data_IF_044915815466
#
_entry.id   IF_044915815466
#
_cell.length_a   1.000
_cell.length_b   1.000
_cell.length_c   1.000
_cell.angle_alpha   90.00
_cell.angle_beta   90.00
_cell.angle_gamma   90.00
#
_symmetry.space_group_name_H-M   'P 1'
#
loop_
_entity.id
_entity.type
_entity.pdbx_description
1 polymer ?
#
# COMPACT_ATOMS: atom_id res chain seq x y z
N UNK A 1 36.34 -2.18 4.42
CA UNK A 1 34.82 -1.40 4.80
C UNK A 1 34.42 -2.05 5.67
N UNK A 2 33.76 -1.26 6.71
CA UNK A 2 33.59 -1.80 8.43
C UNK A 2 32.05 -2.19 8.03
N UNK A 3 31.45 -2.91 8.32
CA UNK A 3 30.20 -4.05 7.97
C UNK A 3 28.62 -2.60 8.77
N UNK A 4 29.27 -1.86 9.19
CA UNK A 4 28.25 -0.66 9.53
C UNK A 4 28.55 0.44 8.35
N UNK A 5 29.34 0.75 7.84
CA UNK A 5 29.34 1.82 6.40
C UNK A 5 28.47 0.91 5.33
N UNK A 6 28.78 -0.45 5.03
CA UNK A 6 27.97 -0.92 3.88
C UNK A 6 26.36 -0.96 4.24
N UNK A 7 26.13 -1.30 5.23
CA UNK A 7 24.38 -1.46 6.02
C UNK A 7 23.72 0.40 5.75
N UNK A 8 24.14 0.94 6.02
CA UNK A 8 23.96 2.54 5.71
C UNK A 8 23.84 2.76 4.73
N UNK A 9 24.93 2.62 3.83
CA UNK A 9 24.82 2.51 2.13
C UNK A 9 23.91 2.04 1.75
N UNK A 10 23.53 0.46 1.82
CA UNK A 10 22.51 -0.40 1.39
C UNK A 10 20.89 0.07 1.74
N UNK A 11 20.54 0.96 2.95
CA UNK A 11 19.43 1.63 3.76
C UNK A 11 19.43 2.60 2.64
N UNK A 12 20.45 3.68 2.66
CA UNK A 12 20.23 4.67 1.72
C UNK A 12 20.20 5.18 0.50
N UNK A 13 20.28 3.65 -0.29
CA UNK A 13 20.11 3.14 -1.72
C UNK A 13 18.71 2.82 -1.79
N UNK A 14 18.14 1.77 -0.58
CA UNK A 14 16.65 1.47 -1.00
C UNK A 14 15.69 2.92 -0.58
N UNK A 15 16.26 3.49 0.39
CA UNK A 15 15.33 5.31 0.42
C UNK A 15 15.34 5.43 -0.86
N UNK A 16 16.66 5.81 -1.53
CA UNK A 16 16.35 6.36 -2.79
C UNK A 16 15.64 5.93 -4.01
N UNK A 17 15.81 4.24 -3.87
CA UNK A 17 14.69 3.60 -4.52
C UNK A 17 13.38 3.90 -5.06
N UNK A 18 13.33 4.07 -3.42
CA UNK A 18 11.82 3.86 -3.22
C UNK A 18 11.33 5.42 -3.26
N UNK A 19 11.95 6.91 -3.58
CA UNK A 19 11.44 7.51 -3.68
C UNK A 19 11.27 7.53 -5.22
N UNK A 20 12.55 7.10 -6.07
CA UNK A 20 12.42 7.05 -7.47
C UNK A 20 11.25 6.45 -7.88
N UNK A 21 10.64 5.18 -7.16
CA UNK A 21 9.50 4.47 -8.01
C UNK A 21 8.20 4.81 -7.78
N UNK A 22 8.36 6.24 -5.90
CA UNK A 22 7.00 6.70 -5.65
C UNK A 22 7.14 7.90 -6.75
N UNK A 23 7.85 8.83 -7.61
CA UNK A 23 7.51 10.06 -8.48
C UNK A 23 7.56 8.78 -10.07
N UNK A 24 7.68 7.61 -10.46
CA UNK A 24 7.46 6.83 -11.62
C UNK A 24 6.01 6.97 -11.50
N UNK A 25 5.64 6.55 -10.09
CA UNK A 25 4.31 5.80 -9.96
C UNK A 25 3.42 7.10 -9.94
N UNK A 26 3.52 8.41 -9.55
CA UNK A 26 3.11 9.45 -9.75
C UNK A 26 3.42 10.23 -11.06
N UNK A 27 4.25 9.82 -12.02
CA UNK A 27 4.16 10.09 -13.57
C UNK A 27 3.00 9.48 -14.31
N UNK A 28 2.96 8.09 -14.28
CA UNK A 28 1.92 6.82 -14.61
C UNK A 28 0.75 7.50 -14.19
N UNK A 29 0.32 7.70 -13.20
CA UNK A 29 -1.17 8.62 -12.68
C UNK A 29 -1.22 9.77 -13.64
N UNK A 30 -0.23 10.65 -13.51
CA UNK A 30 -0.42 11.26 -14.65
C UNK A 30 -0.93 10.69 -16.21
N UNK A 31 -0.01 9.92 -16.80
CA UNK A 31 -0.67 9.70 -17.46
C UNK A 31 -1.73 9.26 -18.13
N UNK A 32 -2.13 8.09 -16.86
CA UNK A 32 -3.67 7.59 -17.03
C UNK A 32 -4.44 8.47 -16.97
N UNK A 33 -4.27 9.54 -16.24
CA UNK A 33 -5.54 10.30 -15.83
C UNK A 33 -5.67 11.22 -17.51
N UNK A 34 -4.37 11.43 -17.88
CA UNK A 34 -4.69 12.17 -19.60
C UNK A 34 -4.75 11.43 -20.52
N UNK A 35 -4.73 9.87 -20.57
CA UNK A 35 -5.10 9.07 -21.34
C UNK A 35 -6.49 8.24 -20.99
N UNK A 36 -7.45 9.08 -19.47
CA UNK A 36 -8.51 8.65 -19.21
C UNK A 36 -9.42 9.49 -20.18
N UNK A 37 -8.74 11.03 -19.94
CA UNK A 37 -9.85 12.03 -20.48
C UNK A 37 -9.66 11.89 -21.87
N UNK A 38 -8.95 11.64 -22.48
CA UNK A 38 -8.54 11.35 -24.26
C UNK A 38 -9.25 10.61 -24.25
N UNK A 39 -9.90 9.28 -23.89
CA UNK A 39 -11.11 8.31 -24.62
C UNK A 39 -11.62 8.41 -23.66
N UNK A 40 -12.37 9.08 -22.89
CA UNK A 40 -13.52 9.26 -22.22
C UNK A 40 -13.73 8.17 -21.46
N UNK A 41 -13.14 7.49 -20.58
CA UNK A 41 -13.48 6.46 -19.97
C UNK A 41 -14.60 6.88 -18.67
N UNK A 42 -15.11 7.92 -18.66
CA UNK A 42 -15.97 8.35 -17.73
C UNK A 42 -17.14 7.25 -17.40
N UNK A 43 -17.94 6.92 -18.32
CA UNK A 43 -18.61 5.56 -18.40
C UNK A 43 -18.53 4.36 -18.11
N UNK A 44 -17.13 4.03 -18.26
CA UNK A 44 -16.66 3.01 -17.36
C UNK A 44 -17.13 2.82 -15.97
N UNK A 45 -16.55 4.20 -15.25
CA UNK A 45 -16.48 4.69 -13.67
C UNK A 45 -18.02 4.58 -13.25
N UNK A 46 -18.49 5.51 -14.48
CA UNK A 46 -20.14 5.86 -13.98
C UNK A 46 -21.07 4.52 -13.66
N UNK A 47 -20.85 3.15 -14.77
CA UNK A 47 -21.18 2.34 -14.38
C UNK A 47 -21.06 1.09 -13.42
N UNK A 48 -19.61 1.71 -12.82
CA UNK A 48 -18.91 0.90 -12.04
C UNK A 48 -19.12 1.40 -10.67
N UNK A 49 -19.21 2.54 -10.73
CA UNK A 49 -20.23 3.14 -9.44
C UNK A 49 -21.37 2.75 -9.05
N UNK A 50 -22.46 2.81 -10.32
CA UNK A 50 -23.77 1.92 -10.16
C UNK A 50 -23.79 0.91 -9.37
N UNK A 51 -22.90 0.14 -10.34
CA UNK A 51 -23.02 -1.52 -9.96
C UNK A 51 -22.86 -1.42 -8.06
N UNK A 52 -21.58 -0.75 -7.66
CA UNK A 52 -21.22 -0.64 -6.18
C UNK A 52 -22.43 0.15 -5.64
N UNK A 53 -23.37 1.01 -5.78
CA UNK A 53 -24.07 1.57 -5.30
C UNK A 53 -25.51 0.40 -5.21
N UNK A 54 -25.87 -0.14 -5.69
CA UNK A 54 -26.63 -1.32 -6.18
C UNK A 54 -26.44 -2.09 -5.00
N UNK A 55 -25.26 -2.73 -5.51
CA UNK A 55 -24.44 -4.12 -4.02
C UNK A 55 -24.33 -3.34 -2.80
N UNK A 56 -24.19 -2.15 -2.72
CA UNK A 56 -24.72 -1.54 -1.13
C UNK A 56 -26.16 -1.59 -1.16
N UNK A 57 -26.99 -0.51 -1.66
CA UNK A 57 -27.97 -0.49 -1.32
C UNK A 57 -29.42 -2.13 -1.26
N UNK A 58 -28.81 -3.17 -1.88
CA UNK A 58 -29.28 -3.89 -1.92
C UNK A 58 -28.54 -5.08 -0.94
N UNK A 59 -27.53 -4.90 0.42
CA UNK A 59 -26.62 -5.33 1.25
C UNK A 59 -27.76 -4.40 2.13
N UNK A 60 -27.69 -2.94 2.22
CA UNK A 60 -29.10 -2.57 3.17
C UNK A 60 -30.22 -2.96 3.71
N UNK A 61 -30.33 -3.08 2.44
CA UNK A 61 -31.98 -3.66 2.44
C UNK A 61 -31.78 -5.16 3.47
N UNK A 62 -30.80 -6.19 2.80
CA UNK A 62 -30.85 -7.52 3.18
C UNK A 62 -30.35 -7.17 4.56
N UNK A 63 -29.70 -6.10 5.08
CA UNK A 63 -29.24 -5.74 6.70
C UNK A 63 -30.43 -6.12 7.61
N UNK A 64 -31.64 -5.43 7.06
CA UNK A 64 -33.11 -5.55 7.89
C UNK A 64 -33.55 -6.48 7.78
N UNK A 65 -33.24 -7.21 6.98
CA UNK A 65 -34.13 -8.57 6.38
C UNK A 65 -33.05 -10.12 6.64
N UNK A 66 -33.02 -9.61 8.36
CA UNK A 66 -32.13 -11.09 9.17
C UNK A 66 -31.57 -12.31 7.91
N UNK A 67 -30.30 -11.64 7.32
CA UNK A 67 -29.43 -12.52 6.45
C UNK A 67 -28.38 -13.68 7.15
N UNK A 68 -28.10 -14.65 7.13
CA UNK A 68 -27.47 -15.80 7.95
C UNK A 68 -25.71 -15.41 7.07
N UNK A 69 -25.53 -14.71 6.45
CA UNK A 69 -23.99 -14.68 5.95
C UNK A 69 -23.53 -13.56 6.23
N UNK A 70 -23.09 -13.93 7.40
CA UNK A 70 -21.94 -13.25 8.26
C UNK A 70 -20.94 -12.86 7.24
N UNK A 71 -19.93 -13.18 6.61
CA UNK A 71 -19.27 -13.14 5.73
C UNK A 71 -19.72 -11.87 4.92
N UNK A 72 -20.31 -12.25 4.07
CA UNK A 72 -20.42 -10.81 3.04
C UNK A 72 -20.80 -9.70 3.97
N UNK A 73 -21.45 -9.67 5.18
CA UNK A 73 -21.54 -8.43 6.10
C UNK A 73 -20.21 -8.26 6.59
N UNK A 74 -19.14 -8.56 6.74
CA UNK A 74 -17.98 -8.41 7.47
C UNK A 74 -17.41 -7.99 6.46
N UNK A 75 -17.20 -8.64 4.58
CA UNK A 75 -16.79 -7.68 3.78
C UNK A 75 -17.20 -6.50 3.30
N UNK A 76 -18.44 -5.84 3.13
CA UNK A 76 -19.30 -4.99 2.87
C UNK A 76 -19.29 -3.82 3.98
N UNK A 77 -19.13 -3.88 5.45
CA UNK A 77 -18.52 -3.63 6.49
C UNK A 77 -17.25 -2.86 6.25
N UNK A 78 -15.96 -3.43 6.15
CA UNK A 78 -14.85 -3.20 6.18
C UNK A 78 -15.05 -2.47 4.39
N UNK A 79 -15.45 -2.51 3.32
CA UNK A 79 -15.43 -2.21 1.90
C UNK A 79 -16.03 -0.63 2.30
N UNK A 80 -17.10 -0.58 3.28
CA UNK A 80 -17.73 1.12 3.43
C UNK A 80 -16.72 1.70 4.13
N UNK A 81 -15.95 1.31 5.06
CA UNK A 81 -14.53 2.09 6.44
C UNK A 81 -14.07 2.15 6.06
N UNK A 82 -13.52 1.46 4.36
CA UNK A 82 -12.55 1.54 3.58
C UNK A 82 -12.63 2.68 2.48
N UNK A 83 -13.85 2.84 2.02
CA UNK A 83 -14.48 3.86 0.87
C UNK A 83 -14.65 5.54 2.12
N UNK A 84 -14.92 5.52 3.21
CA UNK A 84 -14.92 6.66 4.27
C UNK A 84 -13.85 7.01 4.71
N UNK A 85 -13.07 5.86 4.59
CA UNK A 85 -11.12 6.38 5.01
C UNK A 85 -10.56 7.13 3.66
N UNK A 86 -11.10 7.15 2.39
CA UNK A 86 -10.92 7.95 1.35
C UNK A 86 -11.38 8.95 1.55
N UNK A 87 -12.38 9.55 1.68
CA UNK A 87 -13.52 10.67 1.23
C UNK A 87 -11.88 12.03 1.00
N UNK A 88 -12.58 12.83 -0.07
CA UNK A 88 -11.76 13.67 -0.21
C UNK A 88 -12.11 14.77 1.23
N UNK A 89 -10.68 15.58 1.41
CA UNK A 89 -11.05 16.78 2.52
C UNK A 89 -12.39 17.89 2.11
N UNK A 90 -12.77 17.69 0.53
CA UNK A 90 -13.79 18.79 0.22
C UNK A 90 -15.39 18.30 0.11
N UNK A 91 -15.59 17.39 0.47
CA UNK A 91 -16.79 16.28 0.48
C UNK A 91 -17.56 16.35 1.88
N UNK A 92 -17.38 17.46 2.61
CA UNK A 92 -17.55 17.47 3.91
C UNK A 92 -19.05 16.97 4.57
N UNK A 93 -20.00 17.91 3.72
CA UNK A 93 -21.23 17.91 4.06
C UNK A 93 -22.64 17.36 3.67
N UNK A 94 -22.08 16.30 2.92
CA UNK A 94 -23.63 15.42 2.36
C UNK A 94 -23.42 14.01 3.44
N UNK A 95 -24.42 14.40 4.39
CA UNK A 95 -24.93 13.08 5.23
C UNK A 95 -25.69 12.29 5.25
N UNK A 96 -24.83 11.13 3.23
CA UNK A 96 -25.57 10.68 2.42
C UNK A 96 -24.36 9.65 1.90
N UNK A 97 -25.11 8.42 2.31
CA UNK A 97 -23.87 7.19 1.52
C UNK A 97 -23.80 7.23 0.01
N UNK A 98 -23.69 8.99 -0.54
CA UNK A 98 -23.70 8.67 -2.18
C UNK A 98 -22.05 8.53 -2.16
N UNK A 99 -22.00 7.16 -2.91
CA UNK A 99 -21.30 6.16 -3.74
C UNK A 99 -20.78 7.23 -4.87
N UNK A 100 -20.34 8.33 -5.08
CA UNK A 100 -19.68 9.09 -6.55
C UNK A 100 -19.05 8.11 -7.21
N UNK A 101 -19.15 8.56 -8.68
CA UNK A 101 -18.13 7.79 -9.36
C UNK A 101 -16.87 7.81 -9.05
N UNK A 102 -16.52 9.65 -9.21
CA UNK A 102 -15.50 9.94 -8.67
C UNK A 102 -14.73 9.15 -7.94
N UNK A 103 -15.44 8.77 -6.04
CA UNK A 103 -14.72 7.90 -5.24
C UNK A 103 -14.44 6.89 -5.93
N UNK A 104 -14.77 6.01 -6.20
CA UNK A 104 -14.57 5.28 -7.18
C UNK A 104 -13.66 4.56 -7.69
N UNK A 105 -13.09 5.71 -8.53
CA UNK A 105 -12.50 5.81 -10.03
C UNK A 105 -11.40 6.37 -8.77
N UNK A 106 -11.15 6.99 -7.78
CA UNK A 106 -9.83 7.52 -7.12
C UNK A 106 -9.44 6.44 -6.20
N UNK A 107 -10.27 5.63 -5.62
CA UNK A 107 -9.73 4.48 -4.99
C UNK A 107 -9.14 3.26 -5.72
N UNK A 108 -9.74 3.07 -7.22
CA UNK A 108 -9.36 2.20 -8.00
C UNK A 108 -8.04 2.30 -8.23
N UNK A 109 -7.58 3.85 -9.22
CA UNK A 109 -6.08 4.11 -9.77
C UNK A 109 -5.64 4.09 -8.50
N UNK A 110 -5.16 4.73 -7.54
CA UNK A 110 -4.47 4.57 -6.28
C UNK A 110 -4.54 3.38 -5.90
N UNK A 111 -5.40 2.33 -5.75
CA UNK A 111 -5.19 0.93 -5.39
C UNK A 111 -4.29 0.05 -6.68
N UNK A 112 -4.78 -0.06 -7.62
CA UNK A 112 -4.08 -0.53 -8.99
C UNK A 112 -2.27 0.22 -8.44
N UNK A 113 -2.30 1.51 -8.43
CA UNK A 113 -1.05 2.37 -8.14
C UNK A 113 -0.50 1.75 -7.14
N UNK A 114 -0.79 1.50 -5.91
CA UNK A 114 0.02 0.69 -4.92
C UNK A 114 0.19 -0.51 -5.43
N UNK A 115 0.03 -1.44 -6.01
CA UNK A 115 -0.09 -2.80 -5.65
C UNK A 115 1.09 -2.90 -7.35
N UNK A 116 1.06 -2.09 -8.70
CA UNK A 116 2.29 -1.85 -9.36
C UNK A 116 3.37 -1.14 -8.63
N UNK A 117 3.23 -0.81 -7.43
CA UNK A 117 4.36 0.12 -6.78
C UNK A 117 4.97 -1.30 -6.11
N UNK A 118 4.02 -2.11 -5.29
CA UNK A 118 5.00 -2.81 -4.95
C UNK A 118 5.65 -4.11 -5.49
N UNK A 119 4.75 -4.40 -6.65
CA UNK A 119 5.06 -5.19 -8.02
C UNK A 119 6.78 -4.78 -8.60
N UNK A 120 6.88 -3.31 -9.03
CA UNK A 120 7.92 -2.58 -9.18
C UNK A 120 9.36 -2.51 -8.12
N UNK A 121 8.59 -2.55 -6.92
CA UNK A 121 9.47 -2.50 -5.59
C UNK A 121 10.09 -4.05 -5.39
N UNK A 122 9.32 -5.23 -5.46
CA UNK A 122 9.65 -6.09 -5.55
C UNK A 122 10.39 -6.94 -6.35
N UNK A 123 10.45 -6.56 -7.98
CA UNK A 123 11.53 -6.85 -8.89
C UNK A 123 12.53 -5.93 -9.02
N UNK A 124 12.79 -4.71 -8.43
CA UNK A 124 13.82 -4.01 -7.85
C UNK A 124 14.41 -4.67 -7.06
N UNK A 125 13.96 -5.35 -5.46
CA UNK A 125 14.72 -5.92 -4.60
C UNK A 125 14.92 -7.18 -5.37
N UNK A 126 14.42 -7.95 -5.95
CA UNK A 126 15.26 -9.33 -6.44
C UNK A 126 16.11 -8.84 -7.40
N UNK A 127 16.11 -7.71 -8.39
CA UNK A 127 17.12 -6.97 -9.58
C UNK A 127 18.47 -7.49 -8.92
N UNK A 128 18.27 -6.20 -7.71
CA UNK A 128 19.47 -5.84 -7.36
C UNK A 128 19.90 -6.45 -6.02
N UNK A 129 19.53 -7.48 -5.39
CA UNK A 129 19.57 -8.23 -4.17
C UNK A 129 19.73 -7.27 -2.86
N UNK A 130 18.70 -6.33 -2.81
CA UNK A 130 18.85 -5.48 -1.93
C UNK A 130 17.63 -6.10 -0.77
N UNK A 131 18.58 -6.50 0.38
CA UNK A 131 17.84 -7.20 1.53
C UNK A 131 18.21 -5.91 3.12
N UNK A 132 17.22 -5.25 3.05
CA UNK A 132 16.70 -4.41 3.67
C UNK A 132 16.86 -4.73 5.28
N UNK A 133 15.81 -6.17 5.31
CA UNK A 133 16.43 -6.99 6.81
C UNK A 133 17.34 -7.52 7.36
N UNK A 134 18.29 -8.13 6.10
CA UNK A 134 19.53 -8.77 6.65
C UNK A 134 20.66 -7.15 6.76
N UNK A 135 20.27 -6.42 6.22
CA UNK A 135 21.17 -5.50 6.88
C UNK A 135 20.95 -4.35 8.37
N UNK A 136 19.66 -5.00 8.69
CA UNK A 136 18.85 -4.81 9.40
C UNK A 136 19.42 -5.69 11.08
N UNK A 137 18.91 -7.06 10.48
CA UNK A 137 20.07 -7.75 11.10
C UNK A 137 20.87 -7.81 12.02
N UNK A 138 22.06 -7.34 10.71
CA UNK A 138 23.40 -7.19 10.75
C UNK A 138 23.67 -6.07 12.20
N UNK A 139 22.65 -4.60 11.86
CA UNK A 139 23.30 -3.94 12.56
C UNK A 139 22.00 -4.17 14.19
N UNK A 140 21.72 -5.14 14.75
CA UNK A 140 20.13 -5.08 15.85
C UNK A 140 20.89 -6.29 16.64
N UNK A 141 22.13 -7.49 15.57
CA UNK A 141 22.75 -8.54 16.26
C UNK A 141 21.15 -9.51 16.59
N UNK A 142 20.67 -10.01 16.05
CA UNK A 142 18.80 -11.03 15.50
C UNK A 142 20.00 -12.03 15.11
N UNK A 143 20.25 -13.32 15.77
CA UNK A 143 20.38 -14.40 15.15
C UNK A 143 18.92 -15.06 15.09
N UNK A 144 18.47 -14.88 13.57
CA UNK A 144 17.59 -15.14 12.81
C UNK A 144 18.16 -16.79 12.33
N UNK A 145 17.40 -17.75 11.92
CA UNK A 145 17.72 -18.93 11.29
C UNK A 145 17.54 -18.78 9.89
N UNK A 146 19.49 -18.28 9.27
CA UNK A 146 19.08 -17.82 7.99
C UNK A 146 18.84 -18.95 6.79
N UNK A 147 17.58 -19.67 6.83
CA UNK A 147 17.73 -20.73 5.71
C UNK A 147 17.19 -19.79 4.17
N UNK A 148 17.52 -20.25 2.89
CA UNK A 148 17.18 -19.54 2.08
C UNK A 148 15.67 -18.98 1.66
N UNK A 149 14.72 -19.96 1.98
CA UNK A 149 13.36 -19.50 2.42
C UNK A 149 13.12 -18.18 3.19
N UNK A 150 13.78 -17.75 3.91
CA UNK A 150 13.86 -16.65 4.78
C UNK A 150 14.62 -15.75 4.00
N UNK A 151 15.70 -15.69 3.18
CA UNK A 151 16.10 -14.64 2.12
C UNK A 151 15.30 -13.99 1.26
N UNK A 152 14.51 -14.73 0.50
CA UNK A 152 13.27 -14.59 -0.41
C UNK A 152 12.43 -14.20 0.22
N UNK A 153 11.66 -14.54 1.53
CA UNK A 153 10.92 -13.35 1.81
C UNK A 153 10.94 -12.45 2.60
N UNK A 154 12.36 -12.24 2.62
CA UNK A 154 12.86 -11.01 3.20
C UNK A 154 13.11 -10.50 1.82
N UNK A 155 13.13 -10.42 0.38
CA UNK A 155 13.45 -9.57 -0.40
C UNK A 155 12.37 -9.08 -1.05
N UNK A 156 11.10 -9.93 -0.77
CA UNK A 156 9.31 -9.70 -1.16
C UNK A 156 9.09 -8.36 -0.19
N UNK A 157 9.34 -8.09 1.25
CA UNK A 157 9.08 -7.79 2.63
C UNK A 157 10.03 -6.52 2.32
N UNK A 158 10.89 -6.33 1.71
CA UNK A 158 11.98 -5.40 1.14
C UNK A 158 11.65 -4.98 0.34
N UNK A 159 11.22 -5.06 -0.62
CA UNK A 159 10.28 -5.34 -2.09
C UNK A 159 9.19 -4.26 -1.85
N UNK A 160 8.22 -4.71 -0.78
CA UNK A 160 7.04 -4.42 -0.49
C UNK A 160 7.21 -3.19 -0.09
N UNK A 161 8.08 -2.69 0.85
CA UNK A 161 8.48 -1.97 1.91
C UNK A 161 8.89 -0.80 0.92
N UNK A 162 9.71 -0.96 -0.01
CA UNK A 162 10.17 0.12 -1.06
C UNK A 162 8.57 0.27 -2.10
N UNK A 163 8.21 -0.66 -2.40
CA UNK A 163 7.18 -0.17 -3.43
C UNK A 163 6.01 0.69 -2.51
N UNK A 164 5.69 0.25 -1.45
CA UNK A 164 4.84 1.37 -0.63
C UNK A 164 5.44 2.53 -0.59
N UNK A 165 6.52 3.06 -0.90
CA UNK A 165 7.01 4.52 -0.96
C UNK A 165 8.24 4.69 0.77
N UNK A 166 8.87 5.63 0.96
CA UNK A 166 9.15 6.55 2.09
C UNK A 166 8.38 5.97 3.00
N UNK A 167 7.65 6.45 3.52
CA UNK A 167 6.85 6.55 4.35
C UNK A 167 6.84 5.01 5.60
N UNK A 168 6.78 3.86 4.52
CA UNK A 168 6.72 2.64 5.45
C UNK A 168 8.44 1.90 5.80
N UNK A 169 9.07 2.64 5.08
CA UNK A 169 10.35 2.41 5.29
C UNK A 169 10.57 3.30 6.31
N UNK A 170 10.53 4.59 6.80
CA UNK A 170 10.77 4.98 7.76
C UNK A 170 9.81 4.36 9.15
N UNK A 171 8.76 4.18 9.03
CA UNK A 171 8.06 3.53 10.29
C UNK A 171 9.44 2.71 10.56
N UNK A 172 9.70 1.34 9.79
CA UNK A 172 10.40 0.50 10.14
C UNK A 172 12.05 0.99 11.24
N UNK A 173 12.42 1.94 9.91
CA UNK A 173 13.88 2.50 10.87
C UNK A 173 13.43 3.24 12.20
N UNK A 174 12.19 4.09 12.35
CA UNK A 174 11.69 4.31 13.89
C UNK A 174 11.51 2.98 14.72
N UNK A 175 10.86 1.85 14.10
CA UNK A 175 10.66 0.52 15.07
C UNK A 175 11.92 0.23 15.66
N UNK A 176 12.63 0.56 14.66
CA UNK A 176 14.01 -0.37 15.06
C UNK A 176 15.07 0.49 16.15
N UNK A 177 15.11 2.05 15.69
CA UNK A 177 15.46 3.32 16.66
C UNK A 177 14.79 3.20 17.81
N UNK A 178 13.70 2.26 17.94
CA UNK A 178 13.01 2.34 19.50
C UNK A 178 13.31 1.33 19.82
N UNK A 179 13.09 -0.19 19.68
CA UNK A 179 13.43 -1.02 19.83
C UNK A 179 14.87 -1.24 20.46
N UNK A 180 15.96 -0.65 19.67
CA UNK A 180 17.65 -0.47 19.82
C UNK A 180 17.44 0.47 21.85
N UNK A 181 16.54 1.53 21.59
CA UNK A 181 16.66 2.73 22.77
C UNK A 181 16.00 1.18 23.92
N UNK A 182 15.63 0.78 23.96
CA UNK A 182 14.67 -0.11 24.95
C UNK A 182 15.85 -1.23 25.53
N UNK A 183 16.54 -1.34 24.54
CA UNK A 183 17.87 -2.96 25.06
C UNK A 183 19.09 -1.88 25.21
N UNK A 184 19.06 -0.68 24.95
CA UNK A 184 20.45 0.06 25.99
C UNK A 184 19.89 0.32 27.22
N UNK A 185 18.81 0.61 27.68
CA UNK A 185 17.86 0.90 29.36
C UNK A 185 17.90 -0.38 29.72
N UNK A 186 17.79 -1.59 29.63
CA UNK A 186 18.36 -2.73 30.12
C UNK A 186 19.57 -3.17 30.09
#
# INVERSE_FOLDING_TARGET
>A
MDSATSSVILVATAIFISLLVERILEILMCLYRLLEVKYGWYNLWNQSAQKLQTSMHHYQLNQSAASDNQIEQLRTKALTKLLQRFRPVQAADTDGLSISAERVRHFTIRLINKINGMLLGIALAFAADIDIICAIKQYTDLSINNGYLNHVLHLILTGIAMGLGSAPLHKIIIALEKSKKLRKAL
#
